data_IF_242054219503
#
_entry.id   IF_242054219503
#
_cell.length_a   1.000
_cell.length_b   1.000
_cell.length_c   1.000
_cell.angle_alpha   90.00
_cell.angle_beta   90.00
_cell.angle_gamma   90.00
#
_symmetry.space_group_name_H-M   'P 1'
#
loop_
_entity.id
_entity.type
_entity.pdbx_description
1 polymer ?
#
# COMPACT_ATOMS: atom_id res chain seq x y z
N UNK A 1 4.23 1.04 11.83
CA UNK A 1 3.73 2.01 11.55
C UNK A 1 2.53 1.76 12.00
N UNK A 2 1.60 3.32 11.71
CA UNK A 2 0.10 3.04 12.12
C UNK A 2 -1.02 4.25 11.01
N UNK A 3 -1.42 2.87 10.61
CA UNK A 3 -2.87 2.97 9.77
C UNK A 3 -3.90 3.52 10.20
N UNK A 4 -5.22 4.34 9.97
CA UNK A 4 -6.57 3.87 10.47
C UNK A 4 -7.38 2.99 10.12
N UNK A 5 -7.93 2.98 11.37
CA UNK A 5 -9.08 1.82 11.88
C UNK A 5 -9.96 1.97 11.02
N UNK A 6 -10.57 0.81 11.13
CA UNK A 6 -12.56 0.92 11.12
C UNK A 6 -12.89 1.91 11.48
N UNK A 7 -14.09 2.72 11.29
CA UNK A 7 -15.05 2.23 10.59
C UNK A 7 -13.87 2.71 8.89
N UNK A 8 -13.12 3.58 9.13
CA UNK A 8 -12.58 4.29 7.67
C UNK A 8 -11.40 2.98 7.02
N UNK A 9 -11.31 3.32 6.11
CA UNK A 9 -10.59 2.21 4.93
C UNK A 9 -8.90 3.27 4.76
N UNK A 10 -8.22 2.51 5.26
CA UNK A 10 -6.35 2.98 5.07
C UNK A 10 -6.33 2.66 2.97
N UNK A 11 -5.88 3.58 2.73
CA UNK A 11 -5.01 3.77 1.61
C UNK A 11 -3.71 3.28 1.67
N UNK A 12 -2.99 1.95 0.95
CA UNK A 12 -1.56 2.06 0.55
C UNK A 12 -1.57 2.53 -0.68
N UNK A 13 0.11 3.57 -1.38
CA UNK A 13 -0.16 3.85 -2.41
C UNK A 13 1.41 3.89 -2.45
N UNK A 14 2.24 3.87 -3.51
CA UNK A 14 3.62 4.23 -3.77
C UNK A 14 3.91 4.31 -5.32
N UNK A 15 5.18 4.12 -5.51
CA UNK A 15 5.81 4.52 -7.03
C UNK A 15 6.19 3.30 -7.52
N UNK A 16 6.02 3.65 -8.77
CA UNK A 16 6.47 1.79 -9.44
C UNK A 16 6.65 2.16 -11.14
N UNK A 17 6.68 1.00 -11.44
CA UNK A 17 6.52 1.26 -13.30
C UNK A 17 5.05 1.40 -14.02
N UNK A 18 5.14 2.39 -14.91
CA UNK A 18 3.53 2.30 -15.36
C UNK A 18 2.95 1.13 -16.00
N UNK A 19 1.81 1.09 -15.78
CA UNK A 19 0.75 -0.55 -16.05
C UNK A 19 1.40 -1.43 -15.74
N UNK A 20 1.46 -1.29 -14.46
CA UNK A 20 2.27 -2.26 -14.02
C UNK A 20 1.47 -3.20 -12.70
N UNK A 21 1.28 -4.51 -12.66
CA UNK A 21 0.46 -4.99 -11.79
C UNK A 21 1.20 -5.17 -10.16
N UNK A 22 0.67 -4.48 -9.42
CA UNK A 22 1.14 -4.93 -8.32
C UNK A 22 -0.06 -4.97 -7.18
N UNK A 23 0.58 -6.14 -6.34
CA UNK A 23 -0.08 -7.29 -5.47
C UNK A 23 -0.17 -6.72 -3.94
N UNK A 24 -0.62 -6.94 -3.14
CA UNK A 24 -0.38 -6.57 -1.59
C UNK A 24 -1.26 -7.92 -1.07
N UNK A 25 -0.15 -8.23 -0.36
CA UNK A 25 -0.95 -9.66 0.53
C UNK A 25 -0.76 -9.26 2.25
N UNK A 26 -2.09 -9.22 2.93
CA UNK A 26 -1.67 -8.71 4.03
C UNK A 26 -3.04 -9.84 5.42
N UNK A 27 -2.53 -10.39 6.55
CA UNK A 27 -3.63 -11.20 6.99
C UNK A 27 -4.50 -11.97 5.97
N UNK A 28 -3.96 -13.02 5.23
CA UNK A 28 -4.39 -13.94 4.50
C UNK A 28 -5.62 -13.26 3.51
N UNK A 29 -5.29 -12.01 3.42
CA UNK A 29 -6.24 -11.04 1.98
C UNK A 29 -5.25 -11.22 1.23
N UNK A 30 -5.60 -11.06 0.16
CA UNK A 30 -4.91 -10.29 -1.13
C UNK A 30 -5.67 -9.42 -2.12
N UNK A 31 -4.97 -8.19 -2.26
CA UNK A 31 -4.93 -7.08 -2.67
C UNK A 31 -4.76 -7.04 -4.34
N UNK A 32 -4.94 -6.06 -5.44
CA UNK A 32 -3.93 -5.94 -6.68
C UNK A 32 -4.70 -4.81 -7.11
N UNK A 33 -4.09 -3.85 -7.94
CA UNK A 33 -4.35 -2.57 -8.99
C UNK A 33 -3.37 -2.70 -9.50
N UNK A 34 -3.14 -2.01 -10.85
CA UNK A 34 -2.18 -1.78 -11.93
C UNK A 34 -2.07 -0.43 -12.14
N UNK A 35 -1.08 -0.19 -11.83
CA UNK A 35 -0.20 1.85 -11.59
C UNK A 35 -0.80 2.53 -12.72
N UNK A 36 -0.75 3.59 -12.72
CA UNK A 36 -1.58 4.75 -13.83
C UNK A 36 -0.39 4.68 -14.99
N UNK A 37 -1.07 4.49 -16.02
CA UNK A 37 -0.22 4.93 -17.53
C UNK A 37 1.09 6.01 -17.51
N UNK A 38 0.35 7.02 -16.72
CA UNK A 38 0.74 8.37 -16.85
C UNK A 38 1.98 8.29 -15.93
N UNK A 39 3.20 9.24 -16.26
CA UNK A 39 4.46 8.95 -14.79
C UNK A 39 3.87 10.58 -13.99
N UNK A 40 4.61 9.81 -13.19
CA UNK A 40 3.95 11.09 -11.78
C UNK A 40 5.46 11.79 -11.20
N UNK A 41 6.35 11.42 -11.79
CA UNK A 41 7.51 12.35 -11.39
C UNK A 41 9.16 11.92 -12.67
N UNK A 42 9.96 12.76 -12.66
CA UNK A 42 10.98 12.76 -13.54
C UNK A 42 11.88 11.67 -13.73
N UNK A 43 11.85 10.30 -12.52
CA UNK A 43 12.17 9.13 -12.55
C UNK A 43 11.68 8.54 -13.76
N UNK A 44 10.15 8.75 -14.52
CA UNK A 44 9.69 8.00 -15.06
C UNK A 44 8.79 6.66 -14.27
N UNK A 45 8.71 6.69 -13.11
CA UNK A 45 7.62 5.85 -12.30
C UNK A 45 6.10 6.77 -12.53
N UNK A 46 5.22 5.49 -11.69
CA UNK A 46 3.80 5.83 -11.65
C UNK A 46 3.16 5.47 -10.24
N UNK A 47 2.31 6.18 -9.98
CA UNK A 47 1.68 5.89 -8.65
C UNK A 47 0.53 4.57 -9.36
N UNK A 48 1.27 3.77 -7.91
CA UNK A 48 -0.13 2.50 -7.63
C UNK A 48 -1.29 3.02 -6.62
N UNK A 49 -2.15 2.88 -6.09
CA UNK A 49 -2.88 2.92 -4.98
C UNK A 49 -3.82 1.65 -4.83
N UNK A 50 -3.91 0.92 -3.64
CA UNK A 50 -4.50 0.48 -2.90
C UNK A 50 -5.72 0.45 -1.55
N UNK A 51 -6.89 0.29 -1.76
CA UNK A 51 -7.65 0.98 -0.43
C UNK A 51 -7.86 -0.65 -0.10
N UNK A 52 -7.61 -1.02 1.37
CA UNK A 52 -7.92 -1.81 1.89
C UNK A 52 -9.88 -1.39 2.52
N UNK A 53 -9.90 -3.16 2.74
CA UNK A 53 -11.08 -2.94 3.64
C UNK A 53 -11.11 -2.42 5.31
N UNK A 54 -11.83 -1.76 5.41
CA UNK A 54 -11.69 -1.37 7.10
C UNK A 54 -11.79 -2.44 8.06
N UNK A 55 -10.38 -2.66 8.61
CA UNK A 55 -9.85 -3.37 9.49
C UNK A 55 -9.81 -2.99 10.88
N UNK A 56 -10.76 -3.52 11.74
CA UNK A 56 -10.75 -3.06 13.52
C UNK A 56 -10.47 -3.43 14.15
N UNK A 57 -9.47 -4.80 13.55
CA UNK A 57 -8.42 -5.23 14.19
C UNK A 57 -6.71 -4.67 14.89
N UNK A 58 -6.53 -4.47 15.92
CA UNK A 58 -5.47 -3.63 15.99
C UNK A 58 -3.74 -3.75 15.24
N UNK A 59 -4.07 -5.38 15.51
CA UNK A 59 -2.34 -5.35 14.39
C UNK A 59 -1.87 -6.39 15.75
N UNK A 60 -0.38 -6.86 15.89
CA UNK A 60 0.34 -5.76 14.81
C UNK A 60 0.27 -6.78 13.07
N UNK A 61 0.67 -6.79 11.83
CA UNK A 61 0.75 -7.17 10.70
C UNK A 61 1.85 -6.86 9.95
N UNK A 62 2.16 -7.78 9.13
CA UNK A 62 3.05 -7.60 8.27
C UNK A 62 2.31 -7.35 6.66
N UNK A 63 2.87 -6.35 6.35
CA UNK A 63 2.02 -6.13 4.79
C UNK A 63 3.13 -6.55 3.86
N UNK A 64 3.02 -7.47 3.17
CA UNK A 64 3.79 -7.55 1.68
C UNK A 64 3.12 -7.25 0.37
N UNK A 65 4.09 -6.24 -0.69
CA UNK A 65 3.75 -5.73 -1.30
C UNK A 65 4.84 -6.17 -2.26
N UNK A 66 4.73 -6.88 -3.71
CA UNK A 66 5.15 -7.59 -4.54
C UNK A 66 4.40 -6.69 -6.13
N UNK A 67 5.37 -6.20 -6.86
CA UNK A 67 5.60 -5.60 -7.89
C UNK A 67 5.96 -6.52 -9.16
N UNK A 68 5.39 -6.46 -10.46
CA UNK A 68 6.35 -6.86 -11.49
C UNK A 68 7.14 -5.93 -12.23
N UNK A 69 8.19 -5.78 -12.43
CA UNK A 69 9.45 -5.18 -13.04
C UNK A 69 9.19 -5.69 -14.88
N UNK A 70 9.72 -5.09 -15.71
CA UNK A 70 10.43 -5.16 -16.77
C UNK A 70 10.71 -5.96 -17.50
N UNK A 71 11.62 -6.94 -16.47
CA UNK A 71 12.30 -7.77 -16.53
C UNK A 71 11.38 -9.29 -16.58
N UNK A 72 10.37 -9.23 -15.99
CA UNK A 72 9.40 -10.69 -15.54
C UNK A 72 10.07 -10.75 -14.28
N UNK A 73 11.13 -10.27 -13.45
CA UNK A 73 11.62 -10.40 -12.02
C UNK A 73 10.37 -9.43 -11.13
N UNK A 74 10.15 -10.32 -9.99
CA UNK A 74 8.84 -9.53 -8.56
C UNK A 74 10.00 -8.78 -7.62
N UNK A 75 9.30 -7.57 -7.88
CA UNK A 75 10.53 -6.61 -6.67
C UNK A 75 9.37 -6.83 -5.69
N UNK A 76 9.87 -7.63 -4.29
CA UNK A 76 8.86 -7.89 -2.91
C UNK A 76 9.61 -6.59 -1.53
N UNK A 77 8.93 -5.85 -1.33
CA UNK A 77 8.88 -5.43 -0.50
C UNK A 77 7.98 -5.22 0.66
N UNK A 78 8.64 -5.13 2.11
CA UNK A 78 7.94 -5.65 2.91
C UNK A 78 7.83 -4.20 3.93
N UNK A 79 6.37 -4.30 4.82
CA UNK A 79 6.29 -3.34 5.99
C UNK A 79 5.99 -3.90 7.28
N UNK A 80 6.89 -3.84 8.51
CA UNK A 80 6.88 -5.21 9.37
C UNK A 80 5.92 -3.78 10.46
N UNK A 81 5.51 -4.12 11.17
CA UNK A 81 4.32 -3.94 12.45
C UNK A 81 3.51 -2.63 12.01
N UNK A 82 2.83 -3.38 11.51
CA UNK A 82 1.94 -2.01 11.02
C UNK A 82 0.76 -2.69 11.93
N UNK A 83 0.21 -1.42 12.87
CA UNK A 83 -1.14 -1.79 13.74
C UNK A 83 -2.14 -0.40 12.70
N UNK A 84 -3.08 -0.86 13.16
CA UNK A 84 -3.97 -0.20 12.76
C UNK A 84 -5.09 0.56 14.20
N UNK A 85 -5.32 1.76 14.34
CA UNK A 85 -5.67 2.97 15.18
C UNK A 85 -6.34 3.64 14.54
N UNK A 86 -6.51 4.47 15.58
CA UNK A 86 -6.87 6.08 15.59
C UNK A 86 -5.72 6.84 15.23
N UNK A 87 -5.89 7.67 13.95
CA UNK A 87 -4.89 8.72 13.73
C UNK A 87 -4.85 10.09 13.77
N UNK A 88 -5.17 10.78 15.07
CA UNK A 88 -5.41 12.04 15.42
C UNK A 88 -4.25 12.90 14.95
N UNK A 89 -4.13 13.79 14.29
CA UNK A 89 -3.05 15.24 14.25
C UNK A 89 -3.96 16.28 15.29
N UNK A 90 -3.19 16.58 16.18
CA UNK A 90 -3.07 17.66 17.00
C UNK A 90 -3.05 18.72 16.24
N UNK A 91 -3.91 19.53 15.79
CA UNK A 91 -3.90 21.17 15.12
C UNK A 91 -3.16 22.25 16.07
N UNK A 92 -2.06 21.95 16.32
CA UNK A 92 -1.35 22.74 16.67
C UNK A 92 -0.73 23.38 18.65
N UNK A 93 -0.27 22.28 18.70
CA UNK A 93 0.53 22.93 20.12
C UNK A 93 2.16 22.74 20.29
#
# INVERSE_FOLDING_TARGET
MVLQRAPQSAVIWGFGGPAKLTTLHMNNKIYSTISRAERANDLGESIWSITLEPISDEGPYDIHVMQSLVNNTVYTMTLHDVLFGDVWICSGQ
#
